data_IF_734495073689
#
_entry.id   IF_734495073689
#
_cell.length_a   1.000
_cell.length_b   1.000
_cell.length_c   1.000
_cell.angle_alpha   90.00
_cell.angle_beta   90.00
_cell.angle_gamma   90.00
#
_symmetry.space_group_name_H-M   'P 1'
#
loop_
_entity.id
_entity.type
_entity.pdbx_description
1 polymer ?
#
# COMPACT_ATOMS: atom_id res chain seq x y z
N UNK A 1 -21.35 35.10 9.77
CA UNK A 1 -21.04 34.36 11.08
C UNK A 1 -21.75 32.66 11.66
N UNK A 2 -22.70 32.79 11.48
CA UNK A 2 -23.53 31.60 11.77
C UNK A 2 -23.29 30.61 10.58
N UNK A 3 -22.44 31.03 9.21
CA UNK A 3 -22.01 30.04 7.82
C UNK A 3 -20.35 28.62 9.17
N UNK A 4 -19.39 29.58 9.85
CA UNK A 4 -18.57 29.44 10.54
C UNK A 4 -18.74 28.07 11.69
N UNK A 5 -20.22 28.70 12.22
CA UNK A 5 -20.69 27.50 13.20
C UNK A 5 -21.75 26.04 12.32
N UNK A 6 -21.84 26.46 11.45
CA UNK A 6 -22.66 25.81 10.32
C UNK A 6 -21.15 24.67 9.75
N UNK A 7 -20.60 25.30 9.35
CA UNK A 7 -19.16 24.75 8.84
C UNK A 7 -18.17 23.67 9.93
N UNK A 8 -18.28 24.33 10.84
CA UNK A 8 -17.72 23.37 11.98
C UNK A 8 -18.80 22.14 12.53
N UNK A 9 -19.86 22.28 12.42
CA UNK A 9 -20.44 21.01 13.05
C UNK A 9 -20.52 20.05 11.67
N UNK A 10 -20.71 20.44 10.16
CA UNK A 10 -20.69 20.16 9.38
C UNK A 10 -19.21 19.59 9.48
N UNK A 11 -17.73 19.65 9.92
CA UNK A 11 -16.95 19.23 10.07
C UNK A 11 -17.33 18.20 10.77
N UNK A 12 -17.48 18.07 11.76
CA UNK A 12 -17.48 16.84 12.97
C UNK A 12 -18.83 15.75 12.52
N UNK A 13 -20.08 16.39 11.58
CA UNK A 13 -21.03 15.32 11.63
C UNK A 13 -20.27 14.45 10.25
N UNK A 14 -19.62 15.36 9.29
CA UNK A 14 -18.73 14.46 8.37
C UNK A 14 -17.70 12.86 9.07
N UNK A 15 -17.15 13.95 10.04
CA UNK A 15 -15.94 12.41 10.57
C UNK A 15 -16.94 11.54 11.31
N UNK A 16 -18.02 12.28 12.09
CA UNK A 16 -18.83 10.73 12.79
C UNK A 16 -19.49 9.97 11.52
N UNK A 17 -20.06 10.57 10.59
CA UNK A 17 -20.40 10.11 8.87
C UNK A 17 -19.54 8.80 8.66
N UNK A 18 -18.66 9.05 8.31
CA UNK A 18 -16.85 8.35 7.96
C UNK A 18 -16.18 7.74 8.99
N UNK A 19 -16.89 7.71 10.52
CA UNK A 19 -16.34 6.57 11.52
C UNK A 19 -15.72 5.34 11.07
N UNK A 20 -16.55 5.01 10.47
CA UNK A 20 -15.92 3.15 10.26
C UNK A 20 -15.24 2.73 8.57
N UNK A 21 -14.81 4.42 7.99
CA UNK A 21 -13.90 3.80 7.25
C UNK A 21 -12.86 4.64 7.63
N UNK A 22 -12.53 5.63 8.54
CA UNK A 22 -11.19 5.80 9.40
C UNK A 22 -10.42 4.73 10.00
N UNK A 23 -9.30 5.29 9.77
CA UNK A 23 -8.47 4.02 10.76
C UNK A 23 -8.99 4.41 11.92
N UNK A 24 -8.52 3.54 13.07
CA UNK A 24 -8.43 3.57 14.70
C UNK A 24 -7.70 4.51 15.20
N UNK A 25 -6.45 4.88 14.66
CA UNK A 25 -5.30 5.73 15.37
C UNK A 25 -5.67 7.08 14.88
N UNK A 26 -6.32 7.71 13.67
CA UNK A 26 -6.83 8.82 13.78
C UNK A 26 -8.03 8.72 14.33
N UNK A 27 -9.12 8.30 14.50
CA UNK A 27 -10.21 7.86 15.16
C UNK A 27 -9.58 8.31 16.26
N UNK A 28 -9.08 8.21 17.49
CA UNK A 28 -8.67 8.06 19.04
C UNK A 28 -8.23 9.74 18.46
N UNK A 29 -7.34 9.76 17.38
CA UNK A 29 -6.44 11.27 18.13
C UNK A 29 -7.85 12.40 17.68
N UNK A 30 -8.37 12.42 16.99
CA UNK A 30 -9.62 13.37 16.64
C UNK A 30 -10.25 13.09 17.84
N UNK A 31 -10.77 11.89 18.39
CA UNK A 31 -11.74 11.92 19.75
C UNK A 31 -10.88 12.64 20.86
N UNK A 32 -9.20 12.69 20.84
CA UNK A 32 -8.59 12.94 22.28
C UNK A 32 -8.43 14.69 21.71
N UNK A 33 -8.31 14.94 20.58
CA UNK A 33 -8.40 16.48 20.30
C UNK A 33 -9.50 16.68 20.45
N UNK A 34 -10.42 16.57 20.17
CA UNK A 34 -11.88 17.26 19.89
C UNK A 34 -12.71 17.07 21.60
N UNK A 35 -12.20 15.97 22.22
CA UNK A 35 -12.90 16.17 23.73
C UNK A 35 -12.07 15.94 24.62
N UNK A 36 -11.13 15.43 25.03
CA UNK A 36 -10.30 15.45 25.82
C UNK A 36 -8.93 16.88 26.18
N UNK A 37 -8.63 16.74 27.35
CA UNK A 37 -7.93 17.81 27.70
C UNK A 37 -6.72 18.32 27.08
N UNK A 38 -6.97 19.36 26.33
CA UNK A 38 -5.83 20.10 25.43
C UNK A 38 -4.80 20.76 26.10
N UNK A 39 -4.36 21.00 27.38
CA UNK A 39 -3.62 21.74 27.96
C UNK A 39 -2.16 20.55 27.91
N UNK A 40 -1.98 19.21 28.27
CA UNK A 40 -0.72 18.46 27.68
C UNK A 40 -0.23 18.55 26.43
N UNK A 41 -1.67 18.52 25.33
CA UNK A 41 -0.87 18.61 23.93
C UNK A 41 -0.47 20.12 23.39
N UNK A 42 -0.80 21.04 24.61
CA UNK A 42 -0.35 22.30 24.03
C UNK A 42 0.87 22.98 24.25
N UNK A 43 1.88 22.84 23.90
CA UNK A 43 3.42 23.32 24.35
C UNK A 43 3.39 25.01 24.67
N UNK A 44 2.70 25.59 23.71
CA UNK A 44 2.80 26.69 24.65
C UNK A 44 2.19 27.18 25.96
N UNK A 45 1.55 26.40 26.35
CA UNK A 45 1.31 26.57 28.12
C UNK A 45 1.90 25.85 29.21
N UNK A 46 3.20 24.66 28.24
CA UNK A 46 4.10 23.90 29.07
C UNK A 46 5.56 25.14 29.39
N UNK A 47 5.54 25.78 28.25
CA UNK A 47 6.96 26.82 28.36
C UNK A 47 6.42 27.80 28.87
N UNK A 48 5.12 28.38 29.75
CA UNK A 48 5.15 29.74 30.55
C UNK A 48 4.29 29.03 31.61
N UNK A 49 4.56 27.65 31.80
CA UNK A 49 3.99 27.45 33.49
C UNK A 49 2.78 27.02 33.18
N UNK A 50 2.02 25.86 33.58
CA UNK A 50 0.74 24.86 33.55
C UNK A 50 -0.27 25.40 34.79
N UNK A 51 0.26 26.49 35.41
CA UNK A 51 -1.04 27.13 36.37
C UNK A 51 -1.99 28.28 35.35
N UNK A 52 -1.44 28.26 34.00
CA UNK A 52 -2.23 29.32 32.93
C UNK A 52 -3.56 28.05 32.33
N UNK A 53 -2.93 27.39 32.47
CA UNK A 53 -3.90 26.67 31.04
C UNK A 53 -5.34 26.16 31.93
N UNK A 54 -5.48 26.16 32.84
CA UNK A 54 -7.01 25.49 33.55
C UNK A 54 -8.12 26.99 33.55
N UNK A 55 -7.13 27.78 34.07
CA UNK A 55 -7.43 29.08 33.84
C UNK A 55 -7.66 29.82 32.69
N UNK A 56 -6.86 29.75 31.74
CA UNK A 56 -7.32 30.43 30.05
C UNK A 56 -8.86 29.84 29.57
N UNK A 57 -9.43 31.29 29.71
CA UNK A 57 -10.99 31.12 29.10
C UNK A 57 -11.45 30.34 29.99
N UNK A 58 -11.15 30.89 31.29
CA UNK A 58 -12.07 29.53 32.46
C UNK A 58 -12.24 28.46 32.18
N UNK A 59 -10.79 27.91 31.44
CA UNK A 59 -10.78 26.24 31.56
C UNK A 59 -11.47 25.32 30.31
N UNK A 60 -11.69 26.63 29.35
CA UNK A 60 -12.46 25.78 28.04
C UNK A 60 -11.62 24.60 26.98
N UNK A 61 -10.23 25.33 27.06
CA UNK A 61 -9.38 24.29 26.70
C UNK A 61 -8.84 22.91 27.46
N UNK A 62 -9.60 22.29 28.86
CA UNK A 62 -10.15 21.10 29.24
C UNK A 62 -10.83 20.37 28.59
N UNK A 63 -11.87 21.37 28.33
CA UNK A 63 -12.91 20.45 27.85
C UNK A 63 -13.06 20.21 25.74
N UNK A 64 -11.87 20.12 25.51
CA UNK A 64 -11.63 19.78 23.52
C UNK A 64 -11.44 20.91 23.03
N UNK A 65 -11.26 20.45 21.98
CA UNK A 65 -10.95 21.87 20.66
C UNK A 65 -12.71 22.08 20.57
N UNK A 66 -13.50 21.16 20.32
CA UNK A 66 -15.08 21.76 19.57
C UNK A 66 -15.62 23.04 20.89
N UNK A 67 -15.50 22.74 22.12
CA UNK A 67 -15.60 23.85 23.34
C UNK A 67 -14.70 25.39 23.24
N UNK A 68 -13.57 25.14 22.82
CA UNK A 68 -12.47 26.07 22.37
C UNK A 68 -13.34 27.29 21.38
N UNK A 69 -13.62 25.84 20.24
CA UNK A 69 -14.08 26.71 18.34
C UNK A 69 -14.99 27.38 19.27
N UNK A 70 -16.33 26.90 19.55
CA UNK A 70 -17.73 27.70 19.53
C UNK A 70 -17.17 29.00 20.54
N UNK A 71 -16.46 29.08 21.73
CA UNK A 71 -15.83 29.85 22.57
C UNK A 71 -15.25 31.18 21.77
N UNK A 72 -14.47 30.63 20.76
CA UNK A 72 -13.74 31.29 19.78
C UNK A 72 -14.79 32.22 18.95
N UNK A 73 -15.68 31.65 18.33
CA UNK A 73 -16.43 32.33 17.64
C UNK A 73 -17.34 33.16 18.26
N UNK A 74 -17.71 33.09 20.01
CA UNK A 74 -18.42 34.44 20.44
C UNK A 74 -17.66 34.92 21.26
N UNK A 75 -16.55 34.86 21.39
CA UNK A 75 -15.50 36.13 21.81
C UNK A 75 -15.15 36.67 20.51
N UNK A 76 -15.49 36.35 19.60
CA UNK A 76 -15.07 36.78 18.37
C UNK A 76 -16.37 37.93 18.09
N UNK A 77 -17.85 37.20 17.90
CA UNK A 77 -18.82 38.21 17.72
C UNK A 77 -18.89 38.94 18.30
N UNK A 78 -19.05 38.87 19.86
CA UNK A 78 -18.49 40.03 21.22
C UNK A 78 -17.47 41.35 20.54
N UNK A 79 -16.61 40.84 20.60
CA UNK A 79 -15.82 41.65 19.71
C UNK A 79 -16.00 42.71 18.67
N UNK A 80 -16.10 41.78 17.71
CA UNK A 80 -16.85 42.84 16.51
C UNK A 80 -18.10 43.56 17.13
N UNK A 81 -19.00 43.38 17.66
CA UNK A 81 -19.83 43.94 17.40
C UNK A 81 -19.78 44.94 18.78
N UNK A 82 -18.77 45.31 20.09
CA UNK A 82 -18.46 45.90 20.16
C UNK A 82 -17.73 46.92 19.66
N UNK A 83 -16.26 46.40 18.72
CA UNK A 83 -16.16 47.40 17.44
C UNK A 83 -16.79 48.29 16.62
N UNK A 84 -17.94 47.67 16.11
CA UNK A 84 -18.98 48.20 15.36
C UNK A 84 -19.55 49.66 16.24
N UNK A 85 -20.42 48.90 17.77
CA UNK A 85 -20.61 50.04 18.38
C UNK A 85 -19.89 51.53 18.23
N UNK A 86 -18.38 51.22 18.93
CA UNK A 86 -17.20 51.98 18.41
C UNK A 86 -17.22 52.64 17.55
N UNK A 87 -17.04 52.25 16.37
CA UNK A 87 -17.07 52.97 15.11
C UNK A 87 -17.98 53.47 15.26
N UNK A 88 -18.93 53.45 15.15
CA UNK A 88 -20.50 54.05 14.94
C UNK A 88 -19.98 55.41 15.86
N UNK A 89 -19.66 55.21 17.07
CA UNK A 89 -19.61 56.19 17.96
C UNK A 89 -18.30 57.36 17.73
N UNK A 90 -17.76 56.93 16.40
CA UNK A 90 -16.34 57.61 16.12
C UNK A 90 -15.53 57.87 17.55
N UNK A 91 -15.25 56.97 18.42
CA UNK A 91 -14.73 57.00 19.77
C UNK A 91 -13.23 56.32 19.58
N UNK A 92 -12.27 56.79 19.04
CA UNK A 92 -11.21 56.23 18.37
C UNK A 92 -9.57 55.44 19.92
N UNK A 93 -10.44 56.52 21.04
CA UNK A 93 -9.69 55.80 22.67
C UNK A 93 -10.34 54.50 22.70
N UNK A 94 -11.66 54.27 22.84
CA UNK A 94 -12.39 53.13 22.92
C UNK A 94 -11.90 51.96 22.11
N UNK A 95 -11.65 51.98 20.72
CA UNK A 95 -11.25 51.07 19.70
C UNK A 95 -9.43 50.93 19.99
N UNK A 96 -9.01 51.96 20.19
CA UNK A 96 -7.69 51.72 20.80
C UNK A 96 -7.46 50.44 22.13
N UNK A 97 -8.32 50.98 23.28
CA UNK A 97 -8.63 50.21 24.27
C UNK A 97 -9.06 49.07 24.27
N UNK A 98 -9.78 48.71 23.15
CA UNK A 98 -10.57 47.28 23.55
C UNK A 98 -8.99 46.21 22.57
N UNK A 99 -8.32 47.11 21.49
CA UNK A 99 -7.50 45.76 20.82
C UNK A 99 -6.18 45.27 22.09
N UNK A 100 -5.83 46.36 22.74
CA UNK A 100 -4.83 45.82 24.16
C UNK A 100 -5.45 44.85 25.18
N UNK A 101 -7.01 45.06 25.40
CA UNK A 101 -8.12 43.97 26.36
C UNK A 101 -7.09 42.53 25.95
N UNK A 102 -7.52 42.07 27.34
CA UNK A 102 -7.20 40.44 27.64
C UNK A 102 -7.76 39.40 26.20
N UNK A 103 -9.33 39.85 26.45
CA UNK A 103 -9.94 38.62 25.67
C UNK A 103 -9.67 38.88 23.83
N UNK A 104 -8.41 39.93 23.34
CA UNK A 104 -8.18 40.39 22.45
C UNK A 104 -6.91 39.51 21.69
N UNK A 105 -6.18 39.33 22.84
CA UNK A 105 -4.86 38.53 23.09
C UNK A 105 -5.34 37.04 23.07
N UNK A 106 -6.29 36.69 24.34
CA UNK A 106 -7.12 35.36 24.01
C UNK A 106 -7.68 34.72 22.48
N UNK A 107 -7.79 35.41 22.15
CA UNK A 107 -8.74 35.16 20.51
C UNK A 107 -7.23 34.91 19.35
N UNK A 108 -6.19 35.89 19.59
CA UNK A 108 -5.15 35.84 18.99
C UNK A 108 -4.27 34.19 19.41
N UNK A 109 -4.36 34.16 20.75
CA UNK A 109 -3.66 32.68 21.22
C UNK A 109 -4.16 31.60 20.48
N UNK A 110 -5.36 31.47 20.40
CA UNK A 110 -6.60 30.11 20.47
C UNK A 110 -6.47 29.83 18.62
N UNK A 111 -6.55 31.36 17.91
CA UNK A 111 -6.17 30.93 16.65
C UNK A 111 -5.19 30.30 16.08
N UNK A 112 -3.81 30.79 17.07
CA UNK A 112 -2.60 30.28 15.84
C UNK A 112 -1.83 29.49 17.16
N UNK A 113 -2.06 29.46 17.74
CA UNK A 113 -1.27 28.10 18.88
C UNK A 113 -2.14 26.86 19.29
N UNK A 114 -3.72 27.21 19.23
CA UNK A 114 -4.52 25.97 19.78
C UNK A 114 -5.11 25.45 18.23
N UNK A 115 -6.09 26.49 17.76
CA UNK A 115 -6.23 25.60 16.39
C UNK A 115 -5.73 25.06 15.19
N UNK A 116 -4.88 26.53 14.53
CA UNK A 116 -3.95 26.10 13.58
C UNK A 116 -3.07 25.18 13.75
N UNK A 117 -2.36 25.20 14.95
CA UNK A 117 -1.79 23.80 15.37
C UNK A 117 -2.33 22.15 15.51
N UNK A 118 -3.58 22.25 15.99
CA UNK A 118 -3.79 20.94 15.88
C UNK A 118 -4.92 20.41 14.80
N UNK A 119 -5.14 21.69 14.09
CA UNK A 119 -5.91 21.24 12.96
C UNK A 119 -5.10 20.66 11.62
N UNK A 120 -3.27 21.10 12.13
CA UNK A 120 -2.32 20.76 11.16
C UNK A 120 -2.04 19.42 11.72
N UNK A 121 -2.27 18.89 12.68
CA UNK A 121 -1.53 17.78 13.38
C UNK A 121 -3.01 16.95 12.67
N UNK A 122 -4.30 16.87 12.91
CA UNK A 122 -5.22 16.08 12.30
C UNK A 122 -4.98 15.80 10.99
N UNK A 123 -4.85 16.79 10.27
CA UNK A 123 -5.03 16.81 8.42
C UNK A 123 -3.74 15.99 8.45
N UNK A 124 -2.35 16.36 9.16
CA UNK A 124 -1.27 15.33 8.38
C UNK A 124 -1.58 13.92 8.93
N UNK A 125 -2.44 13.60 9.82
CA UNK A 125 -2.72 12.28 10.75
C UNK A 125 -3.56 11.39 9.92
N UNK A 126 -4.45 12.21 9.08
CA UNK A 126 -5.56 11.91 8.21
C UNK A 126 -4.86 11.35 7.00
N UNK A 127 -3.91 12.23 6.36
CA UNK A 127 -3.10 12.34 5.18
C UNK A 127 -2.37 11.18 4.94
N UNK A 128 -1.78 10.12 6.21
CA UNK A 128 -0.93 9.13 6.36
C UNK A 128 -1.82 8.18 6.22
N UNK A 129 -3.00 8.19 7.20
CA UNK A 129 -4.07 7.15 7.15
C UNK A 129 -4.38 6.71 5.84
N UNK A 130 -4.87 7.90 4.85
CA UNK A 130 -5.04 7.73 3.90
C UNK A 130 -3.92 7.13 2.90
N UNK A 131 -3.07 7.74 2.94
CA UNK A 131 -2.20 7.23 2.46
C UNK A 131 -1.53 5.14 2.05
N UNK A 132 -1.69 5.48 3.40
CA UNK A 132 -1.95 3.88 4.01
C UNK A 132 -2.58 3.17 3.20
N UNK A 133 -4.05 3.22 3.95
CA UNK A 133 -5.10 2.19 3.04
C UNK A 133 -4.87 2.35 1.70
N UNK A 134 -4.24 3.35 0.88
CA UNK A 134 -3.77 3.38 -0.72
C UNK A 134 -2.89 2.65 -0.83
N UNK A 135 -1.36 2.66 0.05
CA UNK A 135 -0.81 1.14 -0.26
C UNK A 135 -1.17 -0.11 0.02
N UNK A 136 -1.97 -0.02 0.71
CA UNK A 136 -2.35 -1.77 1.53
C UNK A 136 -3.23 -1.89 0.07
N UNK A 137 -4.37 -1.44 -0.11
CA UNK A 137 -5.02 -1.79 -1.34
C UNK A 137 -3.90 -1.86 -3.03
N UNK A 138 -3.03 -1.32 -2.78
CA UNK A 138 -2.09 -1.33 -4.31
C UNK A 138 -1.70 -2.33 -3.91
N UNK A 139 -0.68 -2.93 -2.41
CA UNK A 139 -0.16 -4.19 -2.30
C UNK A 139 -0.81 -5.31 -2.46
N UNK A 140 -2.05 -5.20 -2.21
CA UNK A 140 -2.95 -6.11 -2.20
C UNK A 140 -3.52 -6.56 -4.05
N UNK A 141 -3.78 -5.48 -4.68
CA UNK A 141 -3.82 -5.43 -5.84
C UNK A 141 -2.56 -6.46 -6.47
N UNK A 142 -1.64 -5.72 -6.68
CA UNK A 142 -0.19 -6.21 -7.02
C UNK A 142 0.10 -7.65 -6.83
N UNK A 143 -0.38 -8.19 -5.18
CA UNK A 143 -0.38 -9.40 -4.86
C UNK A 143 -1.29 -10.52 -5.50
N UNK A 144 -2.55 -10.52 -5.79
CA UNK A 144 -3.52 -10.64 -6.63
C UNK A 144 -2.97 -11.00 -8.17
N UNK A 145 -2.42 -9.64 -8.52
CA UNK A 145 -2.07 -9.92 -9.80
C UNK A 145 -1.12 -10.81 -10.19
N UNK A 146 0.19 -10.77 -9.23
CA UNK A 146 1.40 -11.87 -9.04
C UNK A 146 0.36 -13.51 -9.31
N UNK A 147 -0.12 -13.93 -8.22
CA UNK A 147 -0.90 -14.95 -7.84
C UNK A 147 -1.90 -15.35 -9.28
N UNK A 148 -2.60 -14.12 -9.96
CA UNK A 148 -3.02 -14.71 -11.41
C UNK A 148 -2.08 -15.29 -12.72
N UNK A 149 -0.98 -14.21 -12.26
CA UNK A 149 0.13 -14.73 -13.49
C UNK A 149 0.56 -16.18 -13.35
N UNK A 150 1.17 -16.84 -12.26
CA UNK A 150 1.19 -17.81 -11.91
C UNK A 150 0.50 -18.95 -12.48
N UNK A 151 -1.23 -18.88 -12.25
CA UNK A 151 -2.05 -19.41 -12.54
C UNK A 151 -2.16 -19.74 -14.11
N UNK A 152 -1.99 -18.15 -14.62
CA UNK A 152 -1.80 -18.83 -15.68
C UNK A 152 -0.74 -19.60 -16.90
N UNK A 153 0.57 -19.53 -16.02
CA UNK A 153 1.87 -19.99 -16.47
C UNK A 153 1.63 -21.29 -16.37
N UNK A 154 1.12 -21.79 -15.15
CA UNK A 154 0.90 -23.64 -15.29
C UNK A 154 -0.48 -23.74 -16.38
N UNK A 155 -1.28 -22.98 -16.32
CA UNK A 155 -2.63 -23.90 -17.31
C UNK A 155 -1.65 -23.57 -18.86
N UNK A 156 -0.51 -22.43 -18.89
CA UNK A 156 0.03 -22.64 -20.04
C UNK A 156 1.17 -23.79 -20.49
N UNK A 157 1.68 -23.89 -19.48
CA UNK A 157 2.50 -25.34 -19.23
C UNK A 157 1.42 -26.56 -19.36
N UNK A 158 0.36 -26.63 -18.91
CA UNK A 158 -0.51 -28.10 -19.02
C UNK A 158 -1.13 -27.98 -20.46
N UNK A 159 -1.25 -26.99 -20.91
CA UNK A 159 -2.14 -27.24 -22.41
C UNK A 159 -1.09 -27.41 -23.38
N UNK A 160 0.37 -26.72 -23.18
CA UNK A 160 1.22 -26.44 -24.01
C UNK A 160 2.27 -27.91 -24.24
N UNK A 161 2.42 -28.56 -23.50
CA UNK A 161 3.08 -29.78 -23.34
C UNK A 161 2.48 -30.98 -23.89
N UNK A 162 0.86 -31.19 -23.80
CA UNK A 162 0.28 -32.46 -24.58
C UNK A 162 -0.27 -31.62 -26.00
N UNK A 163 -0.10 -30.57 -26.04
CA UNK A 163 0.06 -29.82 -27.86
C UNK A 163 1.74 -30.43 -28.35
N UNK A 164 2.41 -30.27 -27.62
CA UNK A 164 3.76 -30.19 -28.24
C UNK A 164 3.96 -31.52 -28.39
N UNK A 165 3.79 -32.61 -27.26
CA UNK A 165 3.91 -34.41 -27.79
C UNK A 165 2.94 -34.21 -28.94
N UNK A 166 1.47 -34.16 -29.17
CA UNK A 166 1.11 -34.19 -30.20
C UNK A 166 1.52 -33.92 -31.41
N UNK A 167 2.44 -32.65 -31.83
CA UNK A 167 2.76 -32.01 -32.76
C UNK A 167 3.73 -33.21 -33.33
N UNK A 168 5.10 -33.28 -31.96
CA UNK A 168 6.10 -34.51 -31.91
C UNK A 168 5.87 -35.47 -32.50
N UNK A 169 4.91 -36.42 -32.31
CA UNK A 169 4.00 -37.51 -32.53
C UNK A 169 3.98 -37.77 -33.82
N UNK A 170 3.23 -36.73 -34.43
CA UNK A 170 2.74 -35.91 -35.98
C UNK A 170 3.51 -36.13 -36.61
N UNK A 171 5.22 -35.20 -36.24
CA UNK A 171 6.84 -35.32 -37.00
C UNK A 171 7.38 -36.41 -37.03
N UNK A 172 7.06 -37.04 -35.92
CA UNK A 172 7.85 -38.33 -35.93
C UNK A 172 7.20 -39.48 -36.50
N UNK A 173 5.75 -39.54 -37.00
CA UNK A 173 5.09 -40.12 -37.87
C UNK A 173 5.33 -39.99 -39.44
N UNK A 174 5.47 -39.12 -39.84
CA UNK A 174 5.90 -38.50 -41.09
C UNK A 174 6.90 -38.77 -41.32
N UNK A 175 8.14 -38.47 -40.33
CA UNK A 175 9.33 -38.39 -40.36
C UNK A 175 9.75 -39.87 -40.87
N UNK A 176 9.34 -41.40 -39.97
CA UNK A 176 9.26 -42.79 -40.49
C UNK A 176 8.50 -43.05 -41.72
N UNK A 177 7.69 -42.02 -42.50
CA UNK A 177 6.60 -42.73 -43.50
C UNK A 177 7.93 -41.92 -45.02
N UNK A 178 8.74 -40.89 -44.87
CA UNK A 178 9.61 -40.26 -45.57
C UNK A 178 10.96 -41.39 -45.30
N UNK A 179 11.58 -41.92 -44.47
CA UNK A 179 12.61 -42.92 -44.58
C UNK A 179 12.29 -44.20 -45.02
N UNK A 180 10.72 -44.53 -45.58
CA UNK A 180 10.20 -46.19 -45.72
C UNK A 180 10.79 -45.88 -47.26
N UNK A 181 10.78 -44.62 -47.99
CA UNK A 181 10.39 -44.42 -49.57
C UNK A 181 12.22 -45.29 -49.57
N UNK A 182 12.79 -44.63 -49.58
CA UNK A 182 14.17 -45.12 -50.04
C UNK A 182 14.32 -46.38 -49.65
N UNK A 183 14.23 -47.15 -48.40
CA UNK A 183 14.28 -48.54 -48.24
C UNK A 183 13.37 -49.48 -49.10
N UNK A 184 12.89 -49.26 -49.72
CA UNK A 184 11.40 -49.75 -50.81
C UNK A 184 12.59 -49.80 -52.22
N UNK A 185 12.95 -49.00 -52.53
CA UNK A 185 13.98 -48.70 -53.56
C UNK A 185 15.65 -49.23 -53.68
N UNK A 186 16.26 -49.23 -51.74
CA UNK A 186 17.43 -50.52 -51.82
C UNK A 186 17.18 -51.94 -51.61
N UNK A 187 15.82 -52.07 -51.60
CA UNK A 187 15.63 -53.67 -51.63
C UNK A 187 15.28 -54.00 -53.07
N UNK A 188 14.94 -52.84 -54.09
CA UNK A 188 14.53 -53.28 -55.42
C UNK A 188 15.84 -53.97 -56.16
N UNK A 189 16.96 -53.13 -55.58
CA UNK A 189 18.16 -53.99 -56.29
C UNK A 189 18.84 -55.11 -55.86
N UNK A 190 18.04 -55.85 -56.79
CA UNK A 190 18.79 -57.57 -56.51
C UNK A 190 20.06 -57.86 -55.95
N UNK A 191 21.44 -56.77 -56.05
CA UNK A 191 22.23 -57.22 -56.00
C UNK A 191 22.97 -56.55 -54.75
N UNK A 192 22.23 -55.78 -54.38
CA UNK A 192 22.58 -54.95 -52.80
C UNK A 192 22.49 -55.52 -51.48
N UNK A 193 21.13 -56.41 -52.00
CA UNK A 193 20.83 -57.30 -50.75
C UNK A 193 21.88 -58.50 -50.65
N UNK A 194 22.68 -59.32 -51.63
CA UNK A 194 23.02 -59.80 -51.86
C UNK A 194 24.40 -59.52 -50.67
N UNK A 195 24.54 -58.49 -50.53
CA UNK A 195 26.11 -58.01 -49.95
C UNK A 195 26.34 -57.56 -48.40
N UNK A 196 24.61 -57.37 -48.30
CA UNK A 196 24.47 -57.05 -47.15
C UNK A 196 24.58 -58.64 -46.52
N UNK A 197 23.78 -59.14 -46.91
CA UNK A 197 23.77 -60.55 -46.04
C UNK A 197 24.97 -61.42 -46.14
N UNK A 198 25.93 -61.29 -46.66
CA UNK A 198 26.95 -61.78 -46.21
C UNK A 198 27.99 -60.91 -44.99
N UNK A 199 27.95 -59.49 -45.18
CA UNK A 199 28.71 -58.78 -44.04
C UNK A 199 27.76 -59.02 -42.56
N UNK A 200 26.45 -59.63 -42.51
CA UNK A 200 25.61 -59.70 -41.09
C UNK A 200 26.71 -61.16 -40.73
N UNK A 201 26.74 -62.42 -41.78
CA UNK A 201 27.44 -63.28 -41.43
C UNK A 201 29.04 -63.08 -41.03
N UNK A 202 29.70 -61.83 -41.12
CA UNK A 202 30.94 -61.82 -41.22
C UNK A 202 30.82 -61.02 -39.46
N UNK A 203 29.91 -60.28 -38.83
CA UNK A 203 29.80 -60.03 -37.89
C UNK A 203 29.28 -60.88 -36.54
N UNK A 204 29.14 -61.66 -36.81
CA UNK A 204 29.07 -63.15 -35.51
C UNK A 204 30.33 -64.14 -35.64
N UNK A 205 31.06 -64.21 -36.70
CA UNK A 205 32.06 -64.74 -36.41
C UNK A 205 33.10 -63.90 -35.77
N UNK A 206 33.39 -62.86 -35.41
CA UNK A 206 34.49 -62.11 -34.48
C UNK A 206 34.33 -61.95 -33.06
N UNK A 207 33.05 -62.68 -33.03
CA UNK A 207 31.97 -62.10 -31.23
C UNK A 207 32.71 -63.36 -30.57
N UNK A 208 33.07 -64.37 -31.18
CA UNK A 208 33.55 -65.77 -30.29
C UNK A 208 35.16 -66.21 -30.49
N UNK A 209 35.79 -65.22 -30.72
CA UNK A 209 37.57 -65.34 -30.22
C UNK A 209 37.92 -64.03 -29.28
N UNK A 210 37.14 -63.45 -28.42
CA UNK A 210 38.16 -62.87 -27.30
C UNK A 210 37.53 -63.08 -25.69
N UNK A 211 37.08 -64.39 -25.70
CA UNK A 211 37.04 -64.69 -23.98
C UNK A 211 38.91 -64.92 -23.75
N UNK A 212 38.98 -63.45 -23.08
CA UNK A 212 40.48 -64.09 -22.41
C UNK A 212 40.40 -63.05 -21.36
N UNK A 213 40.53 -63.25 -20.44
CA UNK A 213 41.39 -62.58 -19.41
C UNK A 213 40.58 -61.57 -18.50
N UNK A 214 39.68 -62.07 -17.37
CA UNK A 214 40.84 -62.09 -15.84
C UNK A 214 40.93 -60.39 -15.07
N UNK A 215 40.29 -60.24 -14.37
CA UNK A 215 40.97 -59.63 -12.99
C UNK A 215 40.98 -57.95 -12.78
N UNK A 216 39.87 -57.64 -11.85
CA UNK A 216 40.51 -56.95 -10.51
C UNK A 216 39.90 -55.37 -9.85
N UNK A 217 39.26 -56.09 -9.40
CA UNK A 217 39.12 -55.06 -8.04
C UNK A 217 39.60 -53.60 -8.05
N UNK A 218 38.80 -52.51 -7.50
CA UNK A 218 38.88 -51.21 -7.19
C UNK A 218 38.05 -50.70 -6.91
N UNK A 219 38.35 -49.77 -5.66
CA UNK A 219 37.39 -49.05 -4.74
C UNK A 219 38.10 -47.59 -5.01
N UNK A 220 37.43 -46.69 -5.04
CA UNK A 220 37.09 -45.08 -4.29
C UNK A 220 35.92 -44.69 -4.54
N UNK A 221 35.44 -44.10 -3.54
CA UNK A 221 35.72 -42.71 -2.68
C UNK A 221 35.48 -41.67 -3.35
N UNK A 222 35.04 -40.18 -2.58
CA UNK A 222 35.22 -38.99 -2.57
C UNK A 222 33.81 -38.43 -3.59
N UNK A 223 32.84 -37.76 -2.83
CA UNK A 223 33.08 -36.00 -2.28
C UNK A 223 33.20 -35.32 -3.41
N UNK A 224 32.09 -34.44 -3.34
CA UNK A 224 32.02 -33.28 -2.79
C UNK A 224 30.59 -32.66 -3.07
#
# INVERSE_FOLDING_TARGET
>A
MFQLYDQQNALQENHLDHQSYLETDYWDRFEEVFREDLCPSITYFAANGTTNCSNFISGTLQQGLHVVTIRYFETLRNTLNQYQLLLNASNWTGINSMVNQVPYYELYVIQNFVTQKLMRELVKKLSLSIQDDFQFRTERKIAIFIVFLIVVLISFIIFWLPFLNGLNYQIYKTKLMLMIIPLELLLKIKNVAKVLQSQSFIQQSSKKSSSGGSGGSGKRKETN
#
